data_IF_717028474788
#
_entry.id   IF_717028474788
#
_cell.length_a   1.000
_cell.length_b   1.000
_cell.length_c   1.000
_cell.angle_alpha   90.00
_cell.angle_beta   90.00
_cell.angle_gamma   90.00
#
_symmetry.space_group_name_H-M   'P 1'
#
loop_
_entity.id
_entity.type
_entity.pdbx_description
1 polymer ?
#
# COMPACT_ATOMS: atom_id res chain seq x y z
N UNK A 1 6.18 2.37 -2.30
CA UNK A 1 5.09 3.00 -3.84
C UNK A 1 5.26 4.27 -3.97
N UNK A 2 6.22 5.57 -3.39
CA UNK A 2 6.91 6.78 -3.32
C UNK A 2 7.30 6.71 -5.15
N UNK A 3 7.83 5.97 -5.97
CA UNK A 3 8.75 5.75 -6.76
C UNK A 3 7.82 5.34 -7.94
N UNK A 4 6.91 4.46 -7.83
CA UNK A 4 5.88 4.09 -8.58
C UNK A 4 4.85 5.06 -8.91
N UNK A 5 4.61 5.80 -7.58
CA UNK A 5 3.38 6.87 -7.39
C UNK A 5 4.28 8.26 -8.46
N UNK A 6 5.00 8.53 -8.25
CA UNK A 6 6.18 9.70 -9.10
C UNK A 6 5.94 9.35 -10.57
N UNK A 7 6.62 8.22 -11.07
CA UNK A 7 6.14 7.57 -12.80
C UNK A 7 4.81 7.71 -12.76
N UNK A 8 3.86 7.19 -12.10
CA UNK A 8 2.70 7.33 -12.68
C UNK A 8 1.85 8.85 -12.75
N UNK A 9 2.46 9.84 -12.47
CA UNK A 9 2.25 10.96 -12.16
C UNK A 9 2.30 11.47 -13.25
N UNK A 10 3.30 11.59 -14.17
CA UNK A 10 3.96 11.44 -15.66
C UNK A 10 3.51 10.67 -16.58
N UNK A 11 3.18 9.86 -16.46
CA UNK A 11 2.99 8.28 -17.63
C UNK A 11 1.54 8.48 -18.34
N UNK A 12 1.15 8.20 -19.52
CA UNK A 12 0.13 8.23 -20.09
C UNK A 12 -0.74 7.22 -19.49
N UNK A 13 -2.16 7.02 -19.54
CA UNK A 13 -3.36 6.43 -19.13
C UNK A 13 -3.10 4.94 -19.09
N UNK A 14 -2.83 4.56 -20.08
CA UNK A 14 -2.34 3.00 -20.22
C UNK A 14 -1.49 2.35 -19.31
N UNK A 15 -0.49 3.38 -18.89
CA UNK A 15 0.48 2.41 -17.93
C UNK A 15 -0.35 2.18 -16.60
N UNK A 16 -0.86 3.51 -15.92
CA UNK A 16 -1.81 3.70 -14.71
C UNK A 16 -3.13 2.05 -15.00
N UNK A 17 -3.32 1.89 -15.76
CA UNK A 17 -4.07 1.00 -16.13
C UNK A 17 -3.44 -0.33 -15.80
N UNK A 18 -2.01 -0.38 -16.08
CA UNK A 18 -0.95 -1.67 -15.97
C UNK A 18 -1.00 -2.05 -14.74
N UNK A 19 -0.97 -1.02 -13.91
CA UNK A 19 -0.51 -1.22 -12.54
C UNK A 19 -1.59 -0.92 -11.54
N UNK A 20 -2.84 -0.85 -12.05
CA UNK A 20 -4.19 -0.62 -11.78
C UNK A 20 -4.21 -1.77 -10.07
N UNK A 21 -4.05 -3.33 -10.99
CA UNK A 21 -4.42 -4.64 -9.89
C UNK A 21 -3.46 -4.78 -8.57
N UNK A 22 -2.02 -4.17 -9.00
CA UNK A 22 -0.85 -4.36 -8.84
C UNK A 22 -1.40 -3.24 -7.25
N UNK A 23 -1.05 -2.19 -7.18
CA UNK A 23 -1.43 -0.94 -6.52
C UNK A 23 -2.54 -1.34 -5.81
N UNK A 24 -3.84 -2.07 -6.04
CA UNK A 24 -4.88 -2.42 -5.07
C UNK A 24 -4.39 -3.56 -4.18
N UNK A 25 -3.45 -4.75 -4.95
CA UNK A 25 -2.80 -5.66 -4.08
C UNK A 25 -2.16 -4.66 -2.97
N UNK A 26 -1.18 -4.24 -3.06
CA UNK A 26 -0.83 -3.59 -2.27
C UNK A 26 -1.54 -3.07 -1.01
N UNK A 27 -1.99 -2.31 -1.54
CA UNK A 27 -3.14 -1.59 -0.92
C UNK A 27 -3.69 -2.42 0.46
N UNK A 28 -4.49 -3.72 -0.20
CA UNK A 28 -5.87 -4.97 0.16
C UNK A 28 -4.60 -5.15 1.84
N UNK A 29 -3.43 -5.49 0.86
CA UNK A 29 -2.20 -6.30 1.99
C UNK A 29 -2.28 -5.99 3.41
N UNK A 30 -1.82 -4.26 3.08
CA UNK A 30 -1.30 -3.22 4.13
C UNK A 30 -2.74 -3.41 4.98
N UNK A 31 -4.08 -3.41 4.38
CA UNK A 31 -4.91 -3.39 5.48
C UNK A 31 -5.33 -4.84 6.17
N UNK A 32 -5.42 -5.43 5.31
CA UNK A 32 -5.48 -6.58 5.88
C UNK A 32 -4.70 -7.51 7.09
N UNK A 33 -3.72 -7.43 6.76
CA UNK A 33 -2.37 -7.70 6.86
C UNK A 33 -0.96 -7.28 8.19
N UNK A 34 -1.34 -5.90 7.76
CA UNK A 34 -0.06 -4.93 8.21
C UNK A 34 -0.85 -3.90 9.12
N UNK A 35 -2.20 -3.88 9.19
CA UNK A 35 -2.63 -2.92 10.53
C UNK A 35 -3.45 -3.77 11.43
N UNK A 36 -2.34 -2.89 12.55
CA UNK A 36 -2.78 -2.74 13.81
C UNK A 36 -3.93 -2.26 14.61
N UNK A 37 -4.12 -2.83 15.64
CA UNK A 37 -5.53 -2.31 16.25
C UNK A 37 -5.53 -0.54 16.25
N UNK A 38 -4.75 0.29 16.21
CA UNK A 38 -5.06 0.99 16.05
C UNK A 38 -4.88 1.60 15.12
N UNK A 39 -4.25 0.59 13.97
CA UNK A 39 -4.81 1.30 12.26
C UNK A 39 -3.37 2.17 12.20
N UNK A 40 -1.84 1.73 12.76
CA UNK A 40 -0.56 1.53 11.83
C UNK A 40 -0.11 0.54 11.08
N UNK A 41 0.13 0.85 10.07
CA UNK A 41 1.04 0.13 9.10
C UNK A 41 2.28 -0.79 9.44
N UNK A 42 2.09 -1.64 9.95
CA UNK A 42 3.75 -2.53 10.06
C UNK A 42 4.63 -2.33 8.72
N UNK A 43 5.84 -3.11 8.67
CA UNK A 43 6.83 -3.29 7.96
C UNK A 43 6.69 -4.50 7.01
N UNK A 44 5.73 -5.20 6.97
CA UNK A 44 5.82 -6.07 6.25
C UNK A 44 4.04 -6.37 6.28
N UNK A 45 3.59 -6.46 4.87
CA UNK A 45 2.19 -6.39 4.25
C UNK A 45 1.94 -7.28 3.58
N UNK A 46 2.39 -8.64 3.19
CA UNK A 46 1.47 -9.85 2.93
C UNK A 46 2.07 -11.06 3.99
N UNK A 47 2.21 -10.90 5.61
CA UNK A 47 2.33 -11.91 6.15
C UNK A 47 1.23 -11.99 7.66
N UNK A 48 0.62 -12.92 8.10
CA UNK A 48 -0.63 -12.75 8.58
C UNK A 48 0.14 -12.19 10.56
N UNK A 49 -0.50 -11.72 11.29
CA UNK A 49 -0.08 -11.31 12.51
C UNK A 49 0.37 -12.06 13.39
N UNK A 50 1.42 -12.46 13.11
CA UNK A 50 2.36 -13.85 13.31
C UNK A 50 3.66 -13.82 14.92
N UNK A 51 3.61 -12.98 15.48
CA UNK A 51 4.52 -12.65 16.72
C UNK A 51 6.09 -12.60 16.18
N UNK A 52 6.61 -12.18 15.21
CA UNK A 52 7.58 -11.60 14.34
C UNK A 52 6.84 -10.23 14.72
N UNK A 53 8.50 -8.91 14.42
CA UNK A 53 8.46 -7.94 14.83
C UNK A 53 7.53 -7.12 13.84
N UNK A 54 6.43 -7.24 13.27
CA UNK A 54 5.68 -6.38 12.04
C UNK A 54 5.15 -5.13 11.95
N UNK A 55 4.84 -4.86 13.75
CA UNK A 55 3.97 -3.59 14.25
C UNK A 55 5.93 -3.06 14.85
N UNK A 56 6.81 -2.94 14.49
CA UNK A 56 8.14 -1.87 14.72
C UNK A 56 7.22 -0.33 14.22
N UNK A 57 6.23 -0.11 14.52
CA UNK A 57 5.56 1.16 14.07
C UNK A 57 6.73 2.32 14.27
N UNK A 58 7.15 2.91 12.95
CA UNK A 58 7.73 4.20 13.09
C UNK A 58 7.36 5.01 11.67
N UNK A 59 7.57 6.56 12.18
CA UNK A 59 7.17 7.29 10.90
C UNK A 59 7.18 6.40 9.41
N UNK A 60 8.45 5.94 9.51
CA UNK A 60 8.54 5.30 8.09
C UNK A 60 7.72 4.19 7.57
N UNK A 61 7.39 3.12 8.33
CA UNK A 61 6.35 2.27 8.20
C UNK A 61 4.96 2.76 7.94
N UNK A 62 4.75 3.66 9.04
CA UNK A 62 3.24 4.17 8.49
C UNK A 62 3.06 4.80 7.71
N UNK A 63 3.97 6.02 7.41
CA UNK A 63 3.98 6.82 5.56
C UNK A 63 4.21 5.64 4.89
N UNK A 64 4.69 4.96 4.47
CA UNK A 64 4.74 3.87 3.65
C UNK A 64 3.60 2.93 2.98
N UNK A 65 2.85 2.47 4.42
CA UNK A 65 1.56 1.46 4.25
C UNK A 65 0.33 3.67 3.83
N UNK A 66 0.83 3.99 3.98
CA UNK A 66 -0.35 5.31 3.93
C UNK A 66 -0.22 5.98 2.69
N UNK A 67 0.80 5.60 1.70
CA UNK A 67 1.32 5.57 0.43
C UNK A 67 0.78 4.92 -0.33
N UNK A 68 0.71 3.16 0.14
CA UNK A 68 -0.22 2.59 -0.70
C UNK A 68 -1.28 2.62 -1.36
N UNK A 69 -2.40 3.04 0.20
CA UNK A 69 -3.45 3.49 0.61
C UNK A 69 -4.18 4.46 -0.70
N UNK A 70 -3.13 5.84 -0.62
CA UNK A 70 -3.24 7.03 -1.71
C UNK A 70 -3.12 6.45 -2.56
N UNK A 71 -1.97 5.57 -3.14
CA UNK A 71 -1.63 5.03 -4.68
C UNK A 71 -2.99 4.49 -5.33
N UNK A 72 -3.28 3.45 -4.54
CA UNK A 72 -4.45 3.01 -4.56
C UNK A 72 -5.74 3.66 -4.99
N UNK A 73 -6.21 4.66 -4.46
CA UNK A 73 -7.27 5.72 -4.22
C UNK A 73 -6.96 6.53 -5.28
N UNK A 74 -5.53 6.36 -6.23
CA UNK A 74 -5.56 7.34 -7.79
C UNK A 74 -5.63 6.70 -8.81
N UNK A 75 -4.75 5.47 -8.69
CA UNK A 75 -4.52 4.63 -9.86
C UNK A 75 -5.02 3.21 -9.45
N UNK A 76 -5.44 2.79 -8.83
CA UNK A 76 -6.07 1.05 -7.90
C UNK A 76 -7.61 1.10 -8.93
N UNK A 77 -7.70 0.16 -9.21
CA UNK A 77 -8.92 -0.32 -9.90
C UNK A 77 -10.07 0.25 -8.48
N UNK A 78 -11.03 0.92 -8.61
CA UNK A 78 -12.13 0.59 -7.91
C UNK A 78 -12.91 -0.90 -7.81
N UNK A 79 -12.18 -1.81 -7.11
CA UNK A 79 -13.19 -2.57 -7.15
C UNK A 79 -14.08 -2.43 -6.20
N UNK A 80 -15.68 -3.37 -6.55
CA UNK A 80 -16.35 -3.19 -5.27
C UNK A 80 -16.20 -3.74 -4.25
#
# INVERSE_FOLDING_TARGET
>A
MKHLMYYLNYAPDDRKFKYAGFLHAQSSGVEHYATNANGDPGSIWYEPDSGTNHFTVSAYTVSAGLAAHVAAAKWGTCAP
#
